data_IF_222385765659
#
_entry.id   IF_222385765659
#
_cell.length_a   1.000
_cell.length_b   1.000
_cell.length_c   1.000
_cell.angle_alpha   90.00
_cell.angle_beta   90.00
_cell.angle_gamma   90.00
#
_symmetry.space_group_name_H-M   'P 1'
#
loop_
_entity.id
_entity.type
_entity.pdbx_description
1 polymer ?
#
# COMPACT_ATOMS: atom_id res chain seq x y z
N UNK A 1 -16.50 -29.66 54.83
CA UNK A 1 -16.42 -29.87 53.31
C UNK A 1 -17.72 -29.74 52.73
N UNK A 2 -18.23 -28.30 52.80
CA UNK A 2 -20.10 -28.20 52.16
C UNK A 2 -20.35 -26.95 51.05
N UNK A 3 -19.24 -26.24 51.22
CA UNK A 3 -19.42 -25.14 50.52
C UNK A 3 -18.84 -24.88 49.05
N UNK A 4 -18.18 -26.56 48.57
CA UNK A 4 -17.57 -26.34 47.07
C UNK A 4 -18.63 -27.29 46.22
N UNK A 5 -19.55 -27.63 46.59
CA UNK A 5 -20.48 -28.53 45.06
C UNK A 5 -21.55 -27.56 45.13
N UNK A 6 -21.52 -26.23 45.54
CA UNK A 6 -23.29 -25.18 44.64
C UNK A 6 -22.31 -24.18 43.60
N UNK A 7 -20.93 -24.31 43.49
CA UNK A 7 -20.34 -23.49 42.27
C UNK A 7 -20.55 -24.78 40.86
N UNK A 8 -20.73 -25.59 41.24
CA UNK A 8 -20.66 -26.58 40.06
C UNK A 8 -22.09 -26.87 39.22
N UNK A 9 -22.58 -26.18 39.80
CA UNK A 9 -24.55 -26.31 40.03
C UNK A 9 -25.01 -25.54 38.76
N UNK A 10 -24.22 -24.18 38.77
CA UNK A 10 -24.31 -22.86 38.12
C UNK A 10 -23.43 -23.04 36.51
N UNK A 11 -22.32 -24.01 36.38
CA UNK A 11 -22.12 -24.00 35.03
C UNK A 11 -23.18 -25.25 33.77
N UNK A 12 -24.41 -25.60 34.46
CA UNK A 12 -24.53 -26.77 33.70
C UNK A 12 -26.13 -26.25 32.80
N UNK A 13 -26.40 -25.03 33.04
CA UNK A 13 -27.91 -24.14 32.53
C UNK A 13 -27.43 -23.72 31.12
N UNK A 14 -26.24 -23.22 30.52
CA UNK A 14 -26.09 -21.97 29.57
C UNK A 14 -26.12 -22.75 28.61
N UNK A 15 -26.35 -23.80 27.63
CA UNK A 15 -26.13 -23.99 26.83
C UNK A 15 -27.87 -24.59 25.42
N UNK A 16 -28.55 -23.31 25.79
CA UNK A 16 -30.18 -24.04 25.30
C UNK A 16 -29.98 -22.04 24.67
N UNK A 17 -29.75 -21.69 23.02
CA UNK A 17 -30.17 -20.81 22.56
C UNK A 17 -28.94 -20.62 21.57
N UNK A 18 -29.00 -21.07 20.14
CA UNK A 18 -30.23 -20.30 19.68
C UNK A 18 -30.05 -21.36 18.23
N UNK A 19 -31.00 -22.30 17.94
CA UNK A 19 -31.13 -22.85 16.68
C UNK A 19 -32.07 -21.94 15.49
N UNK A 20 -31.43 -20.34 15.12
CA UNK A 20 -31.89 -19.80 13.90
C UNK A 20 -31.66 -20.60 12.99
N UNK A 21 -33.05 -21.28 12.01
CA UNK A 21 -33.11 -21.90 11.08
C UNK A 21 -33.07 -20.68 9.75
N UNK A 22 -31.85 -20.25 9.47
CA UNK A 22 -31.45 -19.45 8.01
C UNK A 22 -32.30 -20.17 6.73
N UNK A 23 -33.63 -19.19 6.96
CA UNK A 23 -34.58 -19.49 5.63
C UNK A 23 -33.88 -18.91 4.74
N UNK A 24 -33.01 -19.63 3.54
CA UNK A 24 -32.75 -18.91 2.00
C UNK A 24 -33.69 -17.65 1.55
N UNK A 25 -32.93 -16.60 1.46
CA UNK A 25 -33.95 -15.83 0.70
C UNK A 25 -34.74 -16.15 -0.66
N UNK A 26 -35.85 -16.10 -0.62
CA UNK A 26 -36.77 -16.28 -1.23
C UNK A 26 -36.75 -15.42 -2.55
N UNK A 27 -35.97 -16.68 -3.12
CA UNK A 27 -35.49 -15.99 -4.85
C UNK A 27 -36.76 -15.33 -5.38
N UNK A 28 -37.47 -14.34 -5.51
CA UNK A 28 -38.85 -13.76 -6.06
C UNK A 28 -38.09 -13.18 -7.54
N UNK A 29 -39.43 -13.16 -8.24
CA UNK A 29 -38.80 -12.91 -10.15
C UNK A 29 -38.30 -11.60 -10.24
N UNK A 30 -38.32 -10.44 -9.31
CA UNK A 30 -37.94 -9.29 -9.02
C UNK A 30 -36.92 -9.33 -8.45
N UNK A 31 -36.37 -10.09 -7.61
CA UNK A 31 -34.91 -10.30 -7.07
C UNK A 31 -33.54 -10.79 -8.44
N UNK A 32 -34.82 -11.98 -8.94
CA UNK A 32 -33.50 -12.08 -9.97
C UNK A 32 -33.35 -10.89 -10.93
N UNK A 33 -34.48 -10.14 -11.60
CA UNK A 33 -34.31 -9.29 -12.51
C UNK A 33 -33.16 -7.98 -12.06
N UNK A 34 -33.54 -7.49 -10.86
CA UNK A 34 -32.37 -6.64 -10.33
C UNK A 34 -31.62 -7.17 -10.29
N UNK A 35 -31.47 -8.40 -10.05
CA UNK A 35 -29.77 -9.24 -10.20
C UNK A 35 -29.19 -9.39 -11.37
N UNK A 36 -29.69 -9.37 -12.34
CA UNK A 36 -29.93 -9.27 -13.54
C UNK A 36 -29.08 -7.98 -14.29
N UNK A 37 -30.14 -6.73 -13.82
CA UNK A 37 -29.79 -5.54 -14.20
C UNK A 37 -28.60 -4.72 -13.57
N UNK A 38 -28.12 -5.60 -11.76
CA UNK A 38 -26.46 -5.37 -11.55
C UNK A 38 -25.54 -5.92 -12.52
N UNK A 39 -25.71 -7.02 -12.72
CA UNK A 39 -24.22 -7.96 -13.54
C UNK A 39 -24.30 -6.99 -14.93
N UNK A 40 -25.76 -6.29 -15.28
CA UNK A 40 -25.56 -5.68 -16.77
C UNK A 40 -25.05 -4.40 -16.45
N UNK A 41 -25.07 -3.63 -15.38
CA UNK A 41 -24.51 -2.45 -14.69
C UNK A 41 -22.91 -2.33 -14.50
N UNK A 42 -22.63 -3.49 -14.35
CA UNK A 42 -21.13 -3.87 -14.03
C UNK A 42 -20.22 -4.44 -14.91
N UNK A 43 -21.60 -4.63 -16.23
CA UNK A 43 -20.53 -5.36 -17.04
C UNK A 43 -19.58 -4.80 -17.77
N UNK A 44 -19.56 -2.83 -17.58
CA UNK A 44 -19.58 -2.07 -18.41
C UNK A 44 -17.95 -1.53 -17.24
N UNK A 45 -16.94 -2.79 -17.08
CA UNK A 45 -15.74 -2.16 -16.83
C UNK A 45 -14.96 -1.58 -17.55
N UNK A 46 -14.47 -0.58 -17.02
CA UNK A 46 -13.38 0.40 -18.30
C UNK A 46 -12.58 0.00 -18.91
N UNK A 47 -12.15 -0.67 -20.18
CA UNK A 47 -11.10 -1.44 -21.03
C UNK A 47 -10.11 -0.88 -20.92
N UNK A 48 -9.98 0.36 -20.54
CA UNK A 48 -8.93 1.07 -20.67
C UNK A 48 -8.26 1.81 -19.25
N UNK A 49 -7.34 1.78 -18.87
CA UNK A 49 -6.48 2.23 -17.39
C UNK A 49 -6.66 4.18 -18.02
N UNK A 50 -7.88 4.77 -17.13
CA UNK A 50 -7.88 6.40 -17.21
C UNK A 50 -6.18 6.96 -17.77
N UNK A 51 -6.34 7.22 -18.73
CA UNK A 51 -5.07 8.11 -19.12
C UNK A 51 -4.51 9.35 -18.00
N UNK A 52 -5.11 9.74 -17.07
CA UNK A 52 -4.77 10.26 -16.14
C UNK A 52 -3.47 9.57 -15.00
N UNK A 53 -3.73 7.90 -15.35
CA UNK A 53 -2.49 7.50 -14.43
C UNK A 53 -1.55 7.11 -15.56
N UNK A 54 -2.05 6.92 -16.94
CA UNK A 54 -0.15 7.09 -17.35
C UNK A 54 0.65 8.14 -17.90
N UNK A 55 -0.06 9.04 -17.58
CA UNK A 55 0.65 10.98 -17.60
C UNK A 55 1.27 11.20 -16.49
N UNK A 56 1.38 10.04 -16.02
CA UNK A 56 2.13 10.17 -14.57
C UNK A 56 4.08 10.89 -14.70
N UNK A 57 4.42 10.55 -15.92
CA UNK A 57 5.93 10.89 -16.61
C UNK A 57 6.14 11.75 -17.41
N UNK A 58 5.85 13.09 -17.38
CA UNK A 58 6.40 14.16 -18.18
C UNK A 58 7.16 14.59 -16.86
N UNK A 59 8.43 14.01 -17.27
CA UNK A 59 9.81 14.93 -15.85
C UNK A 59 9.55 16.04 -16.59
N UNK A 60 9.33 16.63 -15.95
CA UNK A 60 9.86 18.61 -15.95
C UNK A 60 11.04 18.92 -16.58
N UNK A 61 10.92 19.06 -17.67
CA UNK A 61 12.34 19.75 -18.72
C UNK A 61 12.72 20.94 -17.51
N UNK A 62 13.02 20.94 -16.26
CA UNK A 62 13.99 21.43 -15.56
C UNK A 62 15.19 22.29 -16.36
N UNK A 63 15.58 23.42 -16.40
CA UNK A 63 16.60 24.18 -17.00
C UNK A 63 17.75 23.41 -16.43
N UNK A 64 18.52 23.02 -16.62
CA UNK A 64 19.79 22.70 -16.01
C UNK A 64 20.60 23.96 -15.46
N UNK A 65 20.59 23.19 -13.83
CA UNK A 65 21.06 24.15 -12.77
C UNK A 65 23.13 24.40 -13.03
N UNK A 66 23.33 25.12 -13.76
CA UNK A 66 24.98 25.42 -14.43
C UNK A 66 25.40 25.07 -12.73
N UNK A 67 25.14 25.27 -11.67
CA UNK A 67 26.11 25.31 -10.47
C UNK A 67 26.21 24.26 -10.24
N UNK A 68 27.57 23.97 -9.80
CA UNK A 68 27.68 22.52 -9.52
C UNK A 68 28.17 22.73 -7.68
N UNK A 69 27.93 21.12 -7.09
CA UNK A 69 28.40 21.31 -5.93
C UNK A 69 29.45 20.08 -5.44
N UNK A 70 30.56 20.26 -4.86
CA UNK A 70 31.07 19.13 -4.58
C UNK A 70 30.23 18.01 -3.34
N UNK A 71 29.84 16.60 -3.97
CA UNK A 71 29.22 16.21 -2.84
C UNK A 71 30.58 14.90 -2.28
N UNK A 72 30.50 15.14 -0.81
CA UNK A 72 31.85 14.49 -0.10
C UNK A 72 30.74 13.05 -0.03
N UNK A 73 29.31 12.89 0.26
CA UNK A 73 29.16 11.67 1.10
C UNK A 73 27.37 12.14 0.95
N UNK A 74 26.47 10.67 0.58
CA UNK A 74 24.78 11.02 1.10
C UNK A 74 24.80 10.37 2.55
N UNK A 75 24.09 11.28 3.39
CA UNK A 75 23.42 10.67 4.24
C UNK A 75 22.19 10.36 4.54
N UNK A 76 21.29 9.60 5.10
CA UNK A 76 19.96 8.99 5.10
C UNK A 76 19.66 9.44 6.47
N UNK A 77 18.52 9.77 6.41
CA UNK A 77 17.90 10.41 7.67
C UNK A 77 16.68 10.41 7.95
N UNK A 78 15.81 9.36 9.12
CA UNK A 78 14.61 9.26 8.96
C UNK A 78 14.40 7.83 9.50
N UNK A 79 13.00 7.60 9.25
CA UNK A 79 12.31 6.59 9.90
C UNK A 79 12.83 5.18 8.83
N UNK A 80 14.05 4.65 8.80
CA UNK A 80 14.49 3.62 7.71
C UNK A 80 14.89 2.64 8.37
N UNK A 81 13.64 1.44 8.51
CA UNK A 81 13.44 0.45 9.06
C UNK A 81 13.45 -0.77 7.90
N UNK A 82 12.88 -0.10 6.88
CA UNK A 82 12.26 -1.32 5.60
C UNK A 82 13.91 -2.08 5.19
N UNK A 83 15.13 -0.94 5.49
CA UNK A 83 16.17 -1.51 4.56
C UNK A 83 17.43 -1.00 5.16
N UNK A 84 18.65 -1.66 5.31
CA UNK A 84 19.81 -1.14 5.77
C UNK A 84 20.28 -0.36 4.86
N UNK A 85 20.83 0.54 5.45
CA UNK A 85 21.43 1.87 5.18
C UNK A 85 22.80 1.77 4.38
N UNK A 86 23.63 0.71 4.66
CA UNK A 86 24.22 0.45 3.25
C UNK A 86 23.75 -0.28 1.84
N UNK A 87 22.67 -0.61 2.06
CA UNK A 87 21.86 -0.67 0.71
C UNK A 87 21.28 0.28 -0.13
N UNK A 88 21.38 1.27 0.70
CA UNK A 88 20.82 2.76 0.23
C UNK A 88 22.06 3.47 -0.48
N UNK A 89 23.35 3.54 0.36
CA UNK A 89 24.23 3.94 0.45
C UNK A 89 25.17 3.39 -1.00
N UNK A 90 25.13 1.94 -1.01
CA UNK A 90 25.28 1.22 -2.31
C UNK A 90 24.76 2.35 -3.49
N UNK A 91 23.55 2.59 -3.76
CA UNK A 91 23.03 2.60 -5.13
C UNK A 91 23.23 4.44 -5.54
N UNK A 92 23.92 4.85 -4.31
CA UNK A 92 24.64 6.51 -4.89
C UNK A 92 25.93 6.36 -4.48
N UNK A 93 26.99 5.18 -4.46
CA UNK A 93 27.96 5.31 -4.19
C UNK A 93 28.61 5.57 -5.74
N UNK A 94 28.20 5.71 -7.19
CA UNK A 94 28.83 6.50 -8.29
C UNK A 94 28.74 7.76 -7.80
N UNK A 95 28.12 8.52 -7.32
CA UNK A 95 27.58 9.92 -7.05
C UNK A 95 28.84 10.39 -5.81
N UNK A 96 29.36 9.55 -5.23
CA UNK A 96 30.10 10.54 -4.20
C UNK A 96 31.70 10.83 -4.56
N UNK A 97 31.88 11.79 -4.48
CA UNK A 97 33.18 12.75 -4.72
C UNK A 97 32.69 13.19 -6.18
N UNK A 98 32.07 14.01 -6.43
CA UNK A 98 30.90 14.38 -7.81
C UNK A 98 30.80 15.07 -7.48
N UNK A 99 30.85 16.33 -8.57
CA UNK A 99 30.42 17.65 -8.95
C UNK A 99 28.88 17.31 -9.06
N UNK A 100 27.67 17.76 -8.36
CA UNK A 100 26.45 17.36 -8.91
C UNK A 100 25.46 19.16 -9.17
N UNK A 101 25.44 19.21 -9.88
CA UNK A 101 24.07 19.60 -10.27
C UNK A 101 23.32 19.05 -9.44
N UNK A 102 22.31 20.64 -9.01
CA UNK A 102 21.07 20.32 -8.05
C UNK A 102 19.88 19.41 -9.06
N UNK A 103 19.78 19.32 -10.27
CA UNK A 103 19.21 18.39 -10.87
C UNK A 103 19.66 17.27 -10.21
N UNK A 104 20.98 16.83 -10.68
CA UNK A 104 21.75 15.02 -9.98
C UNK A 104 21.08 14.88 -9.03
N UNK A 105 21.16 16.02 -7.96
CA UNK A 105 20.69 15.29 -6.49
C UNK A 105 19.56 15.28 -6.43
N UNK A 106 18.76 15.82 -7.40
CA UNK A 106 17.43 14.95 -7.44
C UNK A 106 17.07 13.96 -7.70
N UNK A 107 17.77 13.64 -9.00
CA UNK A 107 17.72 12.27 -9.84
C UNK A 107 18.21 11.19 -8.70
N UNK A 108 19.47 11.57 -7.98
CA UNK A 108 19.77 10.61 -6.93
C UNK A 108 18.90 10.48 -5.70
N UNK A 109 17.61 11.20 -5.44
CA UNK A 109 16.89 11.01 -4.41
C UNK A 109 15.79 10.62 -4.94
N UNK A 110 15.39 10.37 -6.51
CA UNK A 110 14.41 10.05 -7.55
C UNK A 110 14.79 8.32 -7.68
N UNK A 111 15.72 7.70 -7.33
CA UNK A 111 16.78 6.79 -7.57
C UNK A 111 16.55 5.95 -6.09
N UNK A 112 17.02 6.65 -4.85
CA UNK A 112 16.36 6.07 -3.59
C UNK A 112 14.80 5.49 -3.36
N UNK A 113 14.42 6.61 -3.93
CA UNK A 113 12.39 6.14 -4.34
C UNK A 113 12.05 5.51 -5.45
N UNK A 114 12.83 5.30 -6.48
CA UNK A 114 12.39 4.10 -7.38
C UNK A 114 12.84 2.23 -7.27
N UNK A 115 13.56 2.46 -5.93
CA UNK A 115 14.23 1.60 -5.28
C UNK A 115 13.24 1.25 -4.33
N UNK A 116 12.50 1.89 -3.42
CA UNK A 116 11.31 1.53 -2.47
C UNK A 116 10.08 1.18 -3.53
N UNK A 117 9.96 1.87 -3.99
CA UNK A 117 8.74 1.58 -5.32
C UNK A 117 9.10 0.53 -5.75
N UNK A 118 9.82 -0.04 -6.52
CA UNK A 118 9.99 -1.81 -6.86
C UNK A 118 10.03 -2.57 -5.62
N UNK A 119 10.12 -2.20 -4.21
CA UNK A 119 9.75 -3.11 -3.44
C UNK A 119 8.33 -2.97 -2.33
N UNK A 120 7.68 -2.28 -3.27
CA UNK A 120 6.38 -1.89 -3.14
C UNK A 120 6.50 -0.97 -2.45
N UNK A 121 7.12 0.01 -1.83
CA UNK A 121 7.05 1.02 -0.59
C UNK A 121 6.38 2.40 -1.41
N UNK A 122 5.22 2.49 -2.22
CA UNK A 122 4.46 3.00 -3.21
C UNK A 122 4.58 4.84 -2.45
N UNK A 123 4.53 4.80 -1.14
CA UNK A 123 4.62 5.83 -0.28
C UNK A 123 5.56 6.32 0.28
N UNK A 124 7.00 5.47 -0.06
CA UNK A 124 8.09 6.07 0.36
C UNK A 124 8.58 7.32 -0.58
N UNK A 125 9.36 8.38 0.27
CA UNK A 125 10.02 9.53 -0.22
C UNK A 125 11.17 10.10 0.51
#
# INVERSE_FOLDING_TARGET
MKKIILVFFIFLASSAGYAQVVRPPQTDAGGILNQENDRQKNKEIPKQIPKSLLEKSKKKDIKPSEEKTLIKSFKFEGDIKAFAVSDLQNLLLDLNGKSLTFDQMQLAADRIKDFYNAKGFFLAQ
#
